data_IF_405656614889
#
_entry.id   IF_405656614889
#
_cell.length_a   1.000
_cell.length_b   1.000
_cell.length_c   1.000
_cell.angle_alpha   90.00
_cell.angle_beta   90.00
_cell.angle_gamma   90.00
#
_symmetry.space_group_name_H-M   'P 1'
#
loop_
_entity.id
_entity.type
_entity.pdbx_description
1 polymer ?
#
# COMPACT_ATOMS: atom_id res chain seq x y z
N UNK A 1 17.97 2.02 77.79
CA UNK A 1 19.18 1.69 77.09
C UNK A 1 18.19 2.30 75.35
N UNK A 2 16.92 2.15 75.42
CA UNK A 2 16.50 2.47 74.21
C UNK A 2 16.33 3.78 73.43
N UNK A 3 16.51 4.69 74.27
CA UNK A 3 16.45 6.30 73.94
C UNK A 3 17.50 6.69 73.34
N UNK A 4 18.78 6.33 73.46
CA UNK A 4 20.31 7.11 72.60
C UNK A 4 20.28 6.29 71.11
N UNK A 5 19.76 5.20 71.24
CA UNK A 5 19.63 4.77 69.80
C UNK A 5 18.82 5.41 68.75
N UNK A 6 17.89 6.13 69.34
CA UNK A 6 16.81 6.79 68.49
C UNK A 6 17.16 8.04 68.42
N UNK A 7 17.72 8.61 69.23
CA UNK A 7 18.61 10.14 69.01
C UNK A 7 19.62 9.93 68.09
N UNK A 8 20.32 8.85 68.38
CA UNK A 8 21.54 8.93 67.19
C UNK A 8 21.20 8.44 65.92
N UNK A 9 19.76 8.14 65.54
CA UNK A 9 19.31 7.47 64.11
C UNK A 9 19.05 8.94 63.56
N UNK A 10 18.36 9.59 64.56
CA UNK A 10 17.57 10.97 63.87
C UNK A 10 18.63 12.55 63.64
N UNK A 11 19.46 12.16 64.27
CA UNK A 11 21.19 12.88 64.09
C UNK A 11 21.95 12.42 62.85
N UNK A 12 21.78 11.12 63.16
CA UNK A 12 22.58 10.71 61.40
C UNK A 12 21.90 10.50 60.07
N UNK A 13 20.28 10.43 60.28
CA UNK A 13 19.08 10.79 59.46
C UNK A 13 19.08 12.09 58.90
N UNK A 14 19.43 13.31 59.98
CA UNK A 14 19.28 14.86 59.59
C UNK A 14 20.43 15.03 58.86
N UNK A 15 21.70 14.84 59.47
CA UNK A 15 23.31 14.92 58.62
C UNK A 15 22.88 14.53 57.11
N UNK A 16 22.40 13.19 56.98
CA UNK A 16 22.50 12.34 55.84
C UNK A 16 21.29 13.20 55.35
N UNK A 17 20.75 13.80 55.55
CA UNK A 17 19.55 15.01 54.64
C UNK A 17 20.30 15.93 53.99
N UNK A 18 21.10 16.92 55.37
CA UNK A 18 21.67 18.17 54.85
C UNK A 18 23.10 17.63 54.11
N UNK A 19 23.46 16.68 54.09
CA UNK A 19 24.42 16.28 52.80
C UNK A 19 23.86 16.55 51.42
N UNK A 20 22.54 15.36 51.74
CA UNK A 20 21.70 15.57 50.51
C UNK A 20 21.19 16.54 49.62
N UNK A 21 21.18 17.65 50.62
CA UNK A 21 20.99 19.30 50.31
C UNK A 21 21.80 19.82 49.78
N UNK A 22 23.25 19.75 49.90
CA UNK A 22 24.12 20.88 49.07
C UNK A 22 23.88 20.30 47.58
N UNK A 23 23.49 21.66 46.57
CA UNK A 23 23.58 21.21 45.56
C UNK A 23 25.35 20.74 44.77
N UNK A 24 25.48 19.91 44.71
CA UNK A 24 26.58 19.23 44.36
C UNK A 24 27.11 20.02 42.56
N UNK A 25 28.00 20.91 42.63
CA UNK A 25 27.99 21.75 41.22
C UNK A 25 28.28 20.45 40.22
N UNK A 26 27.74 20.24 39.89
CA UNK A 26 28.10 19.02 39.26
C UNK A 26 28.83 19.74 37.64
N UNK A 27 30.17 20.09 37.63
CA UNK A 27 31.29 20.14 36.51
C UNK A 27 31.00 19.09 35.53
N UNK A 28 30.28 19.23 35.05
CA UNK A 28 29.98 18.28 33.81
C UNK A 28 31.08 18.66 32.03
N UNK A 29 31.56 19.78 32.45
CA UNK A 29 31.86 20.62 31.47
C UNK A 29 33.43 20.46 31.40
N UNK A 30 34.06 19.66 30.90
CA UNK A 30 35.81 19.59 30.19
C UNK A 30 36.15 20.82 29.73
N UNK A 31 34.94 22.08 28.96
CA UNK A 31 35.66 23.02 28.52
C UNK A 31 35.80 24.22 28.95
N UNK A 32 36.38 25.43 28.93
CA UNK A 32 35.91 26.61 29.57
C UNK A 32 34.59 27.08 29.89
N UNK A 33 34.21 27.78 30.69
CA UNK A 33 32.87 28.46 30.96
C UNK A 33 32.53 29.07 29.82
N UNK A 34 33.27 30.45 29.47
CA UNK A 34 33.04 30.95 28.34
C UNK A 34 32.95 30.61 26.61
N UNK A 35 33.30 29.17 26.09
CA UNK A 35 33.72 28.43 25.39
C UNK A 35 32.02 27.69 25.41
N UNK A 36 31.77 27.03 26.81
CA UNK A 36 30.82 26.30 26.74
C UNK A 36 29.41 27.45 26.62
N UNK A 37 29.07 28.65 27.28
CA UNK A 37 28.29 29.81 27.42
C UNK A 37 28.24 29.84 25.74
N UNK A 38 29.19 30.43 25.09
CA UNK A 38 29.10 30.75 23.61
C UNK A 38 28.45 29.44 22.75
N UNK A 39 29.17 28.29 22.98
CA UNK A 39 28.52 27.09 22.32
C UNK A 39 27.05 26.97 22.47
N UNK A 40 26.57 27.27 23.48
CA UNK A 40 25.18 27.23 24.00
C UNK A 40 24.70 27.71 23.37
N UNK A 41 24.95 28.91 23.27
CA UNK A 41 24.29 30.15 22.65
C UNK A 41 24.52 29.87 20.90
N UNK A 42 25.38 29.76 20.48
CA UNK A 42 25.24 29.02 19.67
C UNK A 42 24.04 27.66 18.85
N UNK A 43 24.20 27.01 19.73
CA UNK A 43 23.39 25.65 19.54
C UNK A 43 21.94 26.12 20.19
N UNK A 44 21.63 26.55 20.87
CA UNK A 44 20.20 27.57 20.84
C UNK A 44 19.42 27.95 19.50
N UNK A 45 20.65 29.31 19.02
CA UNK A 45 20.16 29.74 17.95
C UNK A 45 20.22 28.87 16.79
N UNK A 46 20.48 27.27 16.66
CA UNK A 46 20.99 26.56 15.84
C UNK A 46 19.13 25.38 15.93
N UNK A 47 19.00 25.11 17.43
CA UNK A 47 17.74 24.28 17.44
C UNK A 47 16.40 25.36 17.16
N UNK A 48 16.54 26.85 17.56
CA UNK A 48 15.74 27.56 17.32
C UNK A 48 14.74 28.11 15.48
N UNK A 49 15.93 27.92 14.99
CA UNK A 49 15.75 28.18 13.85
C UNK A 49 16.23 27.35 13.01
N UNK A 50 16.96 26.48 12.56
CA UNK A 50 17.26 24.88 11.74
C UNK A 50 16.54 24.04 12.41
N UNK A 51 16.10 23.34 13.42
CA UNK A 51 15.30 22.49 13.62
C UNK A 51 13.91 22.59 13.18
N UNK A 52 13.38 23.82 13.25
CA UNK A 52 11.79 23.98 12.70
C UNK A 52 11.67 24.35 11.64
N UNK A 53 13.04 24.63 10.66
CA UNK A 53 12.55 24.76 9.23
C UNK A 53 12.59 23.23 8.31
N UNK A 54 14.15 22.31 9.28
CA UNK A 54 14.09 21.07 9.05
C UNK A 54 13.18 20.42 8.93
N UNK A 55 12.09 20.75 10.27
CA UNK A 55 11.03 19.63 11.10
C UNK A 55 9.89 20.09 9.39
N UNK A 56 10.16 21.03 9.20
CA UNK A 56 8.64 21.61 8.37
C UNK A 56 9.26 21.08 6.50
N UNK A 57 10.03 21.24 6.23
CA UNK A 57 10.79 20.56 5.17
C UNK A 57 10.65 18.90 5.08
N UNK A 58 10.83 18.60 6.37
CA UNK A 58 11.05 17.10 6.32
C UNK A 58 9.26 16.73 5.91
N UNK A 59 8.38 17.29 7.00
CA UNK A 59 7.10 17.07 6.97
C UNK A 59 6.32 17.15 5.80
N UNK A 60 6.83 18.45 5.00
CA UNK A 60 6.34 18.65 3.37
C UNK A 60 6.67 17.59 2.46
N UNK A 61 7.95 16.98 2.73
CA UNK A 61 8.71 16.11 1.88
C UNK A 61 7.82 14.73 2.10
N UNK A 62 7.58 14.24 3.17
CA UNK A 62 6.63 13.09 3.81
C UNK A 62 5.13 13.34 3.22
N UNK A 63 4.64 14.58 3.20
CA UNK A 63 2.74 14.51 3.24
C UNK A 63 2.97 14.94 2.09
N UNK A 64 3.87 15.36 0.93
CA UNK A 64 3.33 15.29 -0.54
C UNK A 64 3.89 14.29 -1.21
N UNK A 65 4.76 13.26 -0.75
CA UNK A 65 4.97 11.60 -1.12
C UNK A 65 4.13 10.65 -1.81
N UNK A 66 2.88 10.47 -0.68
CA UNK A 66 1.47 10.20 -1.15
C UNK A 66 1.23 10.16 -2.60
N UNK A 67 0.97 12.06 -2.85
CA UNK A 67 0.16 12.19 -4.05
C UNK A 67 1.19 12.27 -5.28
N UNK A 68 2.33 12.25 -4.66
CA UNK A 68 3.44 11.64 -6.33
C UNK A 68 3.49 10.35 -6.74
N UNK A 69 3.49 9.15 -5.28
CA UNK A 69 2.69 8.00 -5.85
C UNK A 69 1.82 7.40 -6.14
N UNK A 70 0.70 8.18 -5.92
CA UNK A 70 -1.03 8.12 -6.64
C UNK A 70 -0.84 8.26 -8.31
N UNK A 71 0.12 9.20 -8.44
CA UNK A 71 -0.60 9.70 -9.90
C UNK A 71 0.73 9.15 -10.68
N UNK A 72 1.62 8.37 -10.13
CA UNK A 72 2.28 7.54 -10.94
C UNK A 72 2.01 6.03 -11.21
N UNK A 73 0.78 5.62 -9.96
CA UNK A 73 0.67 4.00 -10.25
C UNK A 73 -1.37 3.74 -10.25
N UNK A 74 -1.68 5.00 -11.29
CA UNK A 74 -2.91 4.93 -11.81
C UNK A 74 -4.17 4.01 -10.87
N UNK A 75 -3.87 4.09 -9.31
CA UNK A 75 -5.08 3.55 -8.75
C UNK A 75 -6.26 4.40 -8.60
N UNK A 76 -7.45 3.59 -8.33
CA UNK A 76 -8.61 4.19 -8.62
C UNK A 76 -8.93 4.50 -7.14
N UNK A 77 -8.38 4.69 -6.29
CA UNK A 77 -8.58 5.29 -4.83
C UNK A 77 -7.90 6.44 -4.34
N UNK A 78 -7.30 7.21 -5.72
CA UNK A 78 -6.16 8.17 -5.11
C UNK A 78 -7.19 9.41 -4.22
N UNK A 79 -8.11 9.53 -3.97
CA UNK A 79 -9.07 10.56 -3.03
C UNK A 79 -8.51 10.29 -1.50
N UNK A 80 -8.60 8.73 -1.40
CA UNK A 80 -8.87 8.09 -0.25
C UNK A 80 -7.69 8.59 0.72
N UNK A 81 -6.23 8.37 -0.19
CA UNK A 81 -4.80 8.82 0.58
C UNK A 81 -4.72 10.50 0.40
N UNK A 82 -5.78 11.03 -0.35
CA UNK A 82 -5.54 12.78 -0.49
C UNK A 82 -6.44 13.32 1.18
N UNK A 83 -7.62 12.58 1.64
CA UNK A 83 -8.36 12.56 2.68
C UNK A 83 -7.59 11.94 3.74
N UNK A 84 -7.00 10.86 3.73
CA UNK A 84 -5.41 10.42 4.95
C UNK A 84 -4.63 11.43 5.07
N UNK A 85 -4.20 12.14 4.27
CA UNK A 85 -2.97 13.05 4.45
C UNK A 85 -3.99 14.20 4.74
N UNK A 86 -4.99 15.01 4.81
CA UNK A 86 -5.75 16.54 5.07
C UNK A 86 -6.04 15.55 6.50
N UNK A 87 -5.98 14.22 6.65
CA UNK A 87 -6.29 14.41 8.43
C UNK A 87 -5.76 14.52 8.72
N UNK A 88 -4.53 13.69 8.32
CA UNK A 88 -2.99 13.62 9.30
C UNK A 88 -2.94 15.45 9.73
N UNK A 89 -2.92 15.91 8.92
CA UNK A 89 -2.73 17.68 9.12
C UNK A 89 -3.05 17.91 9.86
N UNK A 90 -4.57 17.80 10.15
CA UNK A 90 -5.72 18.17 11.10
C UNK A 90 -5.39 17.86 12.44
N UNK A 91 -5.04 16.77 12.37
CA UNK A 91 -4.45 15.91 13.59
C UNK A 91 -2.83 15.60 14.28
N UNK A 92 -2.21 16.91 13.33
CA UNK A 92 -0.87 17.34 14.16
C UNK A 92 -0.02 16.19 14.03
N UNK A 93 -0.15 15.27 12.76
CA UNK A 93 0.92 14.48 12.27
C UNK A 93 0.69 13.02 13.11
N UNK A 94 -0.02 12.82 14.57
CA UNK A 94 -0.45 11.43 14.88
C UNK A 94 -1.14 10.72 13.86
N UNK A 95 -1.40 10.42 13.37
CA UNK A 95 -2.38 9.36 12.36
C UNK A 95 -1.19 8.95 10.89
N UNK A 96 0.13 9.73 10.76
CA UNK A 96 1.07 9.24 10.15
C UNK A 96 1.47 7.45 9.92
N UNK A 97 1.61 6.84 10.90
CA UNK A 97 1.97 5.53 10.93
C UNK A 97 0.79 4.77 10.56
N UNK A 98 -0.42 5.36 10.86
CA UNK A 98 -1.66 4.69 9.47
C UNK A 98 -1.69 4.95 8.91
N UNK A 99 -1.71 6.21 8.04
CA UNK A 99 -1.67 6.21 6.90
C UNK A 99 -0.87 5.47 6.17
N UNK A 100 0.41 5.30 6.57
CA UNK A 100 1.73 4.33 6.21
C UNK A 100 1.43 2.88 5.63
N UNK A 101 0.61 2.24 7.22
CA UNK A 101 -0.23 1.45 6.93
C UNK A 101 -1.30 0.63 6.16
N UNK A 102 -1.93 2.19 5.72
CA UNK A 102 -3.24 1.81 5.16
C UNK A 102 -2.82 2.07 3.29
N UNK A 103 -1.90 2.69 3.51
CA UNK A 103 -1.10 2.67 2.18
C UNK A 103 -0.44 1.62 1.64
N UNK A 104 -0.11 0.38 2.44
CA UNK A 104 0.73 -0.64 2.30
C UNK A 104 -0.05 -1.79 2.25
N UNK A 105 -1.77 -1.63 2.90
CA UNK A 105 -2.45 -2.73 2.68
C UNK A 105 -3.31 -2.19 1.63
N UNK A 106 -3.21 -3.18 0.31
CA UNK A 106 -3.81 -3.28 -0.67
C UNK A 106 -5.08 -3.79 -0.82
N UNK A 107 -5.93 -2.87 -1.21
CA UNK A 107 -7.50 -3.66 -0.96
C UNK A 107 -7.63 -4.60 -1.76
N UNK A 108 -7.60 -6.27 -1.13
CA UNK A 108 -7.93 -7.20 -2.20
C UNK A 108 -9.03 -7.26 -2.22
N UNK A 109 -10.04 -6.56 -1.98
CA UNK A 109 -11.32 -6.55 -1.74
C UNK A 109 -11.60 -6.06 -3.68
N UNK A 110 -11.20 -5.40 -4.11
CA UNK A 110 -11.46 -5.43 -5.65
C UNK A 110 -11.19 -6.39 -6.43
N UNK A 111 -10.29 -7.19 -6.14
CA UNK A 111 -9.95 -8.56 -6.70
C UNK A 111 -10.90 -9.65 -6.10
N UNK A 112 -11.25 -9.64 -5.20
CA UNK A 112 -12.27 -10.71 -4.59
C UNK A 112 -14.13 -10.30 -5.05
N UNK A 113 -14.08 -9.15 -5.91
CA UNK A 113 -15.75 -8.48 -5.97
C UNK A 113 -15.30 -8.28 -7.63
N UNK A 114 -13.98 -7.67 -7.87
CA UNK A 114 -13.83 -7.34 -9.51
C UNK A 114 -12.74 -8.81 -10.14
N UNK A 115 -12.96 -9.90 -10.39
CA UNK A 115 -11.93 -10.79 -10.17
C UNK A 115 -11.48 -10.65 -11.64
N UNK A 116 -10.22 -10.36 -12.60
CA UNK A 116 -9.74 -10.34 -13.49
C UNK A 116 -10.57 -9.87 -14.29
N UNK A 117 -11.37 -9.21 -14.82
CA UNK A 117 -12.40 -8.95 -16.33
C UNK A 117 -11.75 -8.62 -16.88
N UNK A 118 -11.38 -9.92 -18.18
CA UNK A 118 -10.79 -9.59 -19.01
C UNK A 118 -12.03 -8.90 -19.52
N UNK A 119 -11.25 -7.30 -19.85
CA UNK A 119 -12.51 -6.80 -20.80
C UNK A 119 -13.18 -6.94 -22.11
N UNK A 120 -14.47 -6.77 -22.59
CA UNK A 120 -15.32 -7.43 -23.50
C UNK A 120 -14.64 -7.27 -24.84
N UNK A 121 -14.11 -6.37 -25.17
CA UNK A 121 -12.64 -6.48 -26.28
C UNK A 121 -11.95 -7.91 -26.35
N UNK A 122 -11.75 -8.35 -25.27
CA UNK A 122 -10.71 -9.66 -25.04
C UNK A 122 -11.95 -10.75 -25.40
N UNK A 123 -12.88 -10.64 -25.15
CA UNK A 123 -13.42 -11.61 -25.56
C UNK A 123 -14.16 -12.13 -27.38
N UNK A 124 -14.20 -10.48 -27.78
CA UNK A 124 -14.62 -9.81 -28.86
C UNK A 124 -13.52 -10.26 -29.86
N UNK A 125 -12.11 -10.40 -29.32
CA UNK A 125 -10.83 -10.56 -30.18
C UNK A 125 -10.72 -11.95 -30.45
N UNK A 126 -11.08 -12.82 -29.09
CA UNK A 126 -10.99 -14.27 -28.96
C UNK A 126 -12.00 -15.19 -29.87
N UNK A 127 -13.46 -14.61 -30.03
CA UNK A 127 -14.55 -14.83 -30.89
C UNK A 127 -13.88 -15.04 -32.50
N UNK A 128 -13.46 -13.36 -32.91
CA UNK A 128 -12.80 -13.31 -34.05
C UNK A 128 -11.67 -14.20 -34.51
N UNK A 129 -10.69 -14.86 -33.19
CA UNK A 129 -9.90 -16.04 -33.60
C UNK A 129 -10.33 -17.83 -33.92
N UNK A 130 -11.49 -17.34 -32.98
CA UNK A 130 -12.45 -18.85 -32.76
C UNK A 130 -13.04 -19.07 -34.52
N UNK A 131 -13.49 -18.01 -35.64
CA UNK A 131 -14.28 -17.93 -36.32
C UNK A 131 -12.90 -18.56 -37.55
N UNK A 132 -11.79 -17.92 -36.99
CA UNK A 132 -10.42 -17.50 -38.16
C UNK A 132 -10.33 -19.61 -38.19
N UNK A 133 -10.54 -19.85 -36.95
CA UNK A 133 -9.86 -21.32 -36.93
C UNK A 133 -8.71 -21.66 -36.12
N UNK A 134 -7.99 -20.08 -35.81
CA UNK A 134 -6.63 -20.18 -34.90
C UNK A 134 -6.74 -20.47 -33.66
N UNK A 135 -7.97 -20.45 -33.11
CA UNK A 135 -7.55 -21.01 -31.32
C UNK A 135 -8.29 -22.94 -31.40
N UNK A 136 -7.52 -23.24 -30.49
CA UNK A 136 -7.51 -24.84 -30.05
C UNK A 136 -9.30 -24.87 -29.55
N UNK A 137 -9.66 -26.34 -29.46
CA UNK A 137 -11.27 -26.58 -29.27
C UNK A 137 -10.79 -26.52 -27.73
N UNK A 138 -9.44 -27.27 -26.89
CA UNK A 138 -9.83 -26.71 -25.79
C UNK A 138 -9.78 -25.46 -25.31
N UNK A 139 -9.35 -24.57 -25.92
CA UNK A 139 -9.40 -22.99 -25.85
C UNK A 139 -10.99 -22.44 -26.27
N UNK A 140 -11.56 -23.02 -27.21
CA UNK A 140 -12.79 -22.66 -27.61
C UNK A 140 -14.21 -23.08 -26.56
N UNK A 141 -13.46 -24.27 -25.59
CA UNK A 141 -14.04 -25.05 -24.01
C UNK A 141 -13.96 -24.09 -23.16
N UNK A 142 -12.80 -23.66 -23.37
CA UNK A 142 -12.58 -22.66 -21.81
C UNK A 142 -12.94 -20.81 -21.78
N UNK A 143 -12.98 -21.00 -23.24
CA UNK A 143 -13.93 -19.61 -23.11
C UNK A 143 -15.42 -19.40 -23.09
N UNK A 144 -15.96 -20.44 -23.52
CA UNK A 144 -17.40 -21.08 -23.27
C UNK A 144 -17.44 -21.31 -21.66
N UNK A 145 -16.79 -22.02 -21.24
CA UNK A 145 -16.78 -22.04 -19.49
C UNK A 145 -16.70 -20.44 -19.01
N UNK A 146 -15.56 -19.57 -19.56
CA UNK A 146 -16.16 -18.21 -18.61
C UNK A 146 -16.85 -17.32 -19.02
N UNK A 147 -17.53 -17.39 -20.14
CA UNK A 147 -18.83 -16.69 -20.37
C UNK A 147 -20.19 -16.98 -19.29
N UNK A 148 -19.95 -19.15 -19.23
CA UNK A 148 -20.89 -19.06 -18.69
C UNK A 148 -20.93 -18.89 -17.16
N UNK A 149 -19.27 -18.71 -16.22
CA UNK A 149 -19.31 -17.83 -15.20
C UNK A 149 -19.50 -16.53 -15.01
N UNK A 150 -19.35 -15.96 -16.61
CA UNK A 150 -20.09 -14.47 -16.32
C UNK A 150 -21.53 -13.90 -16.77
N UNK A 151 -22.12 -15.40 -16.65
CA UNK A 151 -23.55 -15.66 -17.01
C UNK A 151 -23.88 -15.59 -15.56
N UNK A 152 -23.29 -17.04 -14.77
CA UNK A 152 -24.32 -16.94 -13.57
C UNK A 152 -23.58 -15.79 -12.22
N UNK A 153 -22.73 -15.30 -12.68
CA UNK A 153 -22.52 -13.59 -12.36
C UNK A 153 -23.34 -12.51 -12.52
N UNK A 154 -24.13 -12.90 -13.47
CA UNK A 154 -25.13 -11.86 -13.89
C UNK A 154 -24.85 -10.95 -14.45
N UNK A 155 -23.77 -11.06 -15.56
CA UNK A 155 -23.16 -9.87 -15.79
C UNK A 155 -22.97 -9.81 -16.96
N UNK A 156 -23.56 -10.71 -17.78
CA UNK A 156 -23.30 -10.73 -19.66
C UNK A 156 -24.24 -9.69 -19.97
N UNK A 157 -23.30 -9.19 -20.78
CA UNK A 157 -23.64 -7.50 -21.64
C UNK A 157 -24.80 -8.51 -22.79
N UNK A 158 -25.12 -7.62 -23.65
CA UNK A 158 -26.16 -8.31 -24.72
C UNK A 158 -24.36 -8.06 -25.96
N UNK A 159 -23.29 -7.88 -25.93
CA UNK A 159 -22.16 -7.80 -26.58
C UNK A 159 -21.64 -9.97 -26.45
N UNK A 160 -21.44 -9.72 -24.95
CA UNK A 160 -20.85 -10.88 -24.74
C UNK A 160 -21.84 -12.50 -24.94
N UNK A 161 -23.16 -11.90 -25.17
CA UNK A 161 -23.95 -12.79 -25.61
C UNK A 161 -23.58 -13.22 -26.65
N UNK A 162 -23.65 -12.46 -27.45
CA UNK A 162 -23.25 -12.04 -29.74
C UNK A 162 -22.06 -13.39 -29.62
N UNK A 163 -20.99 -12.87 -28.43
CA UNK A 163 -19.89 -13.50 -28.60
C UNK A 163 -19.71 -15.12 -28.33
N UNK A 164 -20.22 -15.48 -27.56
CA UNK A 164 -20.87 -16.94 -27.25
C UNK A 164 -21.27 -18.02 -27.88
N UNK A 165 -22.40 -17.08 -28.83
CA UNK A 165 -23.51 -17.51 -29.93
C UNK A 165 -21.99 -17.70 -31.09
N UNK A 166 -21.20 -17.10 -31.48
CA UNK A 166 -20.08 -16.77 -32.15
C UNK A 166 -18.86 -18.25 -31.87
N UNK A 167 -18.58 -18.32 -30.61
CA UNK A 167 -18.14 -19.39 -30.01
C UNK A 167 -18.27 -20.85 -30.50
N UNK A 168 -19.87 -20.60 -30.18
CA UNK A 168 -20.47 -21.81 -30.26
C UNK A 168 -20.31 -22.47 -31.71
N UNK A 169 -20.74 -21.48 -32.90
CA UNK A 169 -20.94 -21.41 -34.21
C UNK A 169 -19.28 -22.09 -34.56
N UNK A 170 -18.49 -21.79 -34.02
CA UNK A 170 -16.52 -21.77 -34.11
C UNK A 170 -16.30 -23.31 -33.68
N UNK A 171 -16.66 -24.14 -32.79
CA UNK A 171 -16.82 -24.96 -32.54
C UNK A 171 -17.58 -25.73 -32.81
N UNK A 172 -18.83 -26.24 -33.30
CA UNK A 172 -19.16 -26.55 -34.35
C UNK A 172 -18.80 -26.68 -35.51
N UNK A 173 -18.60 -25.81 -36.49
CA UNK A 173 -17.74 -25.59 -37.52
C UNK A 173 -16.09 -26.69 -37.44
N UNK A 174 -15.63 -26.50 -36.45
CA UNK A 174 -14.04 -27.35 -36.37
C UNK A 174 -14.62 -28.59 -35.83
N UNK A 175 -15.97 -28.93 -34.97
CA UNK A 175 -16.45 -30.34 -34.92
C UNK A 175 -16.41 -31.13 -35.94
N UNK A 176 -17.19 -30.44 -37.10
CA UNK A 176 -17.63 -31.44 -38.53
C UNK A 176 -15.97 -31.33 -39.12
N UNK A 177 -15.69 -30.14 -38.85
CA UNK A 177 -13.94 -30.44 -40.17
C UNK A 177 -13.13 -31.32 -39.30
N UNK A 178 -13.33 -31.85 -38.16
CA UNK A 178 -12.45 -32.95 -37.38
C UNK A 178 -13.34 -34.34 -37.70
N UNK A 179 -14.79 -34.37 -37.90
CA UNK A 179 -15.67 -35.40 -38.84
C UNK A 179 -15.37 -36.12 -39.56
N UNK A 180 -14.95 -34.70 -40.57
CA UNK A 180 -14.59 -35.29 -42.44
C UNK A 180 -14.17 -36.40 -41.98
N UNK A 181 -14.02 -37.44 -42.65
CA UNK A 181 -12.84 -38.86 -42.93
C UNK A 181 -12.12 -38.00 -44.26
N UNK A 182 -10.91 -37.98 -44.03
CA UNK A 182 -10.10 -38.33 -44.81
C UNK A 182 -10.36 -38.31 -46.32
N UNK A 183 -10.62 -37.37 -47.20
CA UNK A 183 -10.90 -37.59 -48.49
C UNK A 183 -9.49 -37.95 -49.08
N UNK A 184 -9.14 -38.91 -49.54
CA UNK A 184 -8.27 -38.94 -50.14
C UNK A 184 -7.85 -38.43 -51.88
N UNK A 185 -6.56 -37.43 -51.33
CA UNK A 185 -6.23 -36.25 -52.38
C UNK A 185 -6.33 -37.43 -53.89
N UNK A 186 -7.45 -37.60 -54.61
CA UNK A 186 -7.90 -37.89 -55.65
C UNK A 186 -7.13 -36.75 -56.83
N UNK A 187 -6.13 -36.99 -56.99
CA UNK A 187 -5.04 -35.87 -57.98
C UNK A 187 -3.95 -36.89 -58.49
N UNK A 188 -4.34 -37.32 -59.97
CA UNK A 188 -3.38 -37.58 -61.14
C UNK A 188 -2.02 -38.10 -60.70
N UNK A 189 -2.19 -39.06 -61.69
CA UNK A 189 -1.00 -40.10 -62.06
C UNK A 189 0.10 -38.95 -62.79
#
# INVERSE_FOLDING_TARGET
MLNSRAVLRSRAAAFCAALLSVPGVARASFLSPEATDTAAMYLAWFIIFVVPIGGIVLFWMVHVLPEKIAHKRHHPQRDAIHVLCLLSLVFGGLLWPIAWLWAYTKPTMHRMAWGTDKHEDYFVHMADLAEKGEISAHELQHLHDELEAVESRGSLTPQLRRVRERLEAAAAAKAERSAAPDQPVSGAA
#
